data_IF_352534752333
#
_entry.id   IF_352534752333
#
_cell.length_a   1.000
_cell.length_b   1.000
_cell.length_c   1.000
_cell.angle_alpha   90.00
_cell.angle_beta   90.00
_cell.angle_gamma   90.00
#
_symmetry.space_group_name_H-M   'P 1'
#
loop_
_entity.id
_entity.type
_entity.pdbx_description
1 polymer ?
#
# COMPACT_ATOMS: atom_id res chain seq x y z
N UNK A 1 12.78 -6.56 1.31
CA UNK A 1 11.41 -6.69 2.22
C UNK A 1 10.33 -7.62 1.15
N UNK A 2 10.29 -6.24 0.00
CA UNK A 2 8.63 -6.67 -1.55
C UNK A 2 9.05 -8.46 -1.02
N UNK A 3 10.34 -8.65 -2.21
CA UNK A 3 11.03 -9.98 -2.56
C UNK A 3 10.33 -11.36 -1.54
N UNK A 4 10.75 -11.15 -0.59
CA UNK A 4 10.24 -12.03 0.54
C UNK A 4 9.28 -12.38 0.85
N UNK A 5 8.24 -11.92 0.83
CA UNK A 5 6.60 -11.86 0.90
C UNK A 5 5.74 -12.57 0.10
N UNK A 6 6.36 -13.22 -0.97
CA UNK A 6 5.70 -13.30 -2.42
C UNK A 6 5.01 -14.64 -1.85
N UNK A 7 4.66 -15.53 -0.95
CA UNK A 7 3.79 -16.00 -1.02
C UNK A 7 2.35 -15.99 0.10
N UNK A 8 2.49 -14.73 0.69
CA UNK A 8 1.07 -13.69 1.09
C UNK A 8 -0.19 -13.58 -0.18
N UNK A 9 0.60 -13.90 -1.03
CA UNK A 9 -0.04 -13.39 -2.64
C UNK A 9 -0.83 -14.42 -3.33
N UNK A 10 -1.23 -15.57 -3.09
CA UNK A 10 -1.44 -16.76 -3.60
C UNK A 10 -3.03 -15.98 -4.07
N UNK A 11 -2.80 -16.55 -5.28
CA UNK A 11 -4.71 -15.97 -6.30
C UNK A 11 -5.71 -17.01 -5.38
N UNK A 12 -5.64 -18.06 -5.20
CA UNK A 12 -6.61 -18.89 -5.00
C UNK A 12 -7.59 -17.97 -3.60
N UNK A 13 -6.94 -17.60 -2.83
CA UNK A 13 -7.48 -17.15 -1.71
C UNK A 13 -8.51 -15.95 -1.79
N UNK A 14 -8.23 -14.75 -2.86
CA UNK A 14 -8.59 -13.94 -3.12
C UNK A 14 -10.23 -13.59 -2.91
N UNK A 15 -11.06 -14.33 -3.00
CA UNK A 15 -12.72 -14.46 -2.76
C UNK A 15 -12.60 -14.40 -0.96
N UNK A 16 -12.01 -14.79 -0.39
CA UNK A 16 -12.02 -14.55 1.09
C UNK A 16 -11.48 -13.50 1.92
N UNK A 17 -12.58 -13.59 2.80
CA UNK A 17 -12.37 -12.08 3.86
C UNK A 17 -11.13 -12.16 4.13
N UNK A 18 -9.83 -11.15 3.61
CA UNK A 18 -8.25 -11.18 4.09
C UNK A 18 -7.75 -10.43 5.51
N UNK A 19 -8.29 -11.67 6.61
CA UNK A 19 -7.98 -11.19 8.22
C UNK A 19 -6.47 -10.85 7.86
N UNK A 20 -5.57 -11.08 7.02
CA UNK A 20 -4.07 -11.26 7.33
C UNK A 20 -3.91 -9.41 6.82
N UNK A 21 -4.62 -8.44 6.22
CA UNK A 21 -4.51 -7.22 5.80
C UNK A 21 -3.66 -6.60 7.07
N UNK A 22 -3.77 -6.55 8.61
CA UNK A 22 -2.84 -6.54 9.38
C UNK A 22 -1.50 -6.40 9.26
N UNK A 23 -1.43 -7.96 9.17
CA UNK A 23 0.18 -8.56 9.23
C UNK A 23 0.94 -8.10 8.16
N UNK A 24 -0.11 -7.71 6.77
CA UNK A 24 0.48 -7.35 5.17
C UNK A 24 1.12 -5.76 5.38
N UNK A 25 0.21 -4.86 6.44
CA UNK A 25 0.21 -3.71 6.47
C UNK A 25 1.77 -3.79 7.31
N UNK A 26 1.56 -4.29 8.24
CA UNK A 26 3.16 -4.43 9.97
C UNK A 26 4.21 -4.51 8.69
N UNK A 27 4.31 -5.40 7.52
CA UNK A 27 5.37 -5.71 7.06
C UNK A 27 5.42 -4.87 6.34
N UNK A 28 4.67 -4.22 5.33
CA UNK A 28 5.42 -3.45 4.28
C UNK A 28 5.90 -1.79 5.45
N UNK A 29 5.25 -1.78 6.45
CA UNK A 29 5.47 -0.66 7.36
C UNK A 29 6.93 -1.01 8.03
N UNK A 30 7.55 -1.97 7.90
CA UNK A 30 8.57 -2.51 9.07
C UNK A 30 9.88 -2.12 8.70
N UNK A 31 9.73 -0.89 8.52
CA UNK A 31 11.20 -0.13 7.88
C UNK A 31 11.06 1.35 8.87
N UNK A 32 12.18 1.81 8.98
CA UNK A 32 12.47 3.20 9.43
C UNK A 32 12.12 4.29 9.12
N UNK A 33 11.70 4.32 8.06
CA UNK A 33 10.81 5.67 7.17
C UNK A 33 9.55 5.62 7.54
N UNK A 34 8.63 4.44 7.90
CA UNK A 34 7.57 4.03 8.09
C UNK A 34 7.19 3.47 9.27
N UNK A 35 8.12 3.52 10.38
CA UNK A 35 8.10 2.75 11.48
C UNK A 35 7.03 3.45 12.66
N UNK A 36 6.95 4.94 12.29
CA UNK A 36 5.79 5.63 12.90
C UNK A 36 4.33 5.41 12.90
N UNK A 37 4.02 4.54 11.76
CA UNK A 37 2.62 4.45 11.23
C UNK A 37 2.22 2.90 11.59
N UNK A 38 3.33 1.86 11.70
CA UNK A 38 2.99 0.52 11.97
C UNK A 38 1.63 0.17 13.15
N UNK A 39 1.29 0.71 13.91
CA UNK A 39 0.67 0.91 14.68
C UNK A 39 -0.82 1.27 14.56
N UNK A 40 -0.79 1.35 13.40
CA UNK A 40 -1.90 2.21 12.91
C UNK A 40 -3.17 1.34 12.78
N UNK A 41 -2.97 -0.01 12.17
CA UNK A 41 -3.63 -1.14 11.93
C UNK A 41 -3.91 -2.06 13.33
N UNK A 42 -3.31 -1.75 13.99
CA UNK A 42 -3.36 -2.37 15.56
C UNK A 42 -4.63 -2.41 16.12
N UNK A 43 -4.88 -0.68 15.92
CA UNK A 43 -5.71 -0.68 17.29
C UNK A 43 -7.17 -0.48 16.89
N UNK A 44 -7.94 0.38 17.17
CA UNK A 44 -9.48 1.07 16.43
C UNK A 44 -9.21 1.80 15.61
N UNK A 45 -9.99 1.80 14.29
CA UNK A 45 -9.78 3.17 13.48
C UNK A 45 -10.54 4.11 13.87
N UNK A 46 -11.51 4.10 14.52
CA UNK A 46 -11.82 5.45 15.37
C UNK A 46 -11.19 5.85 16.29
N UNK A 47 -11.11 7.60 16.24
CA UNK A 47 -10.24 8.20 17.62
C UNK A 47 -8.39 7.30 17.95
N UNK A 48 -8.32 6.61 16.58
CA UNK A 48 -6.64 6.25 16.22
C UNK A 48 -5.70 7.51 16.57
N UNK A 49 -4.82 7.58 17.35
CA UNK A 49 -3.68 8.41 18.03
C UNK A 49 -2.43 8.70 16.73
N UNK A 50 -2.44 7.69 16.23
CA UNK A 50 -1.61 7.15 15.17
C UNK A 50 -2.24 7.73 13.48
N UNK A 51 -3.59 8.50 13.71
CA UNK A 51 -4.18 8.56 12.11
C UNK A 51 -3.68 9.95 11.56
N UNK A 52 -2.70 10.79 12.55
CA UNK A 52 -2.41 12.24 11.95
C UNK A 52 -0.85 11.67 11.33
N UNK A 53 -0.22 10.68 12.37
CA UNK A 53 1.00 10.35 11.71
C UNK A 53 0.88 9.80 10.35
N UNK A 54 0.13 8.76 10.23
CA UNK A 54 -0.10 8.45 9.04
C UNK A 54 -0.56 9.46 7.97
N UNK A 55 -1.57 10.10 8.21
CA UNK A 55 -1.88 11.42 6.95
C UNK A 55 -0.59 12.34 6.78
N UNK A 56 0.04 12.20 7.53
CA UNK A 56 1.55 13.07 7.30
C UNK A 56 2.37 12.19 6.17
N UNK A 57 2.50 10.84 6.80
CA UNK A 57 3.75 9.78 5.95
C UNK A 57 2.65 9.68 4.55
N UNK A 58 1.48 9.67 4.27
CA UNK A 58 0.86 9.13 2.81
C UNK A 58 1.42 11.07 2.17
N UNK A 59 0.97 12.43 2.73
CA UNK A 59 1.50 13.25 2.47
C UNK A 59 3.34 13.18 1.56
N UNK A 60 4.01 12.83 2.81
CA UNK A 60 5.61 12.59 2.47
C UNK A 60 6.13 12.11 1.24
N UNK A 61 5.02 10.47 1.06
CA UNK A 61 5.26 9.54 0.01
C UNK A 61 5.20 10.22 -1.37
N UNK A 62 4.01 11.53 -1.26
CA UNK A 62 3.60 11.50 -2.23
C UNK A 62 4.22 12.93 -3.05
N UNK A 63 4.78 13.33 -2.20
CA UNK A 63 5.82 14.50 -2.57
C UNK A 63 6.91 14.12 -2.31
N UNK A 64 7.72 12.35 -2.47
CA UNK A 64 8.27 11.54 -2.77
C UNK A 64 8.08 11.52 -4.52
N UNK A 65 7.23 11.17 -4.64
CA UNK A 65 7.15 10.87 -6.03
C UNK A 65 6.71 11.86 -7.19
N UNK A 66 6.09 13.13 -6.47
CA UNK A 66 6.07 14.23 -7.28
C UNK A 66 7.62 15.22 -7.99
N UNK A 67 8.70 14.60 -6.59
CA UNK A 67 9.96 15.21 -6.91
C UNK A 67 10.61 13.88 -7.56
N UNK A 68 10.50 12.93 -7.05
CA UNK A 68 11.20 11.69 -8.68
C UNK A 68 10.50 12.38 -10.17
N UNK A 69 9.54 12.88 -10.61
CA UNK A 69 8.95 13.45 -11.92
C UNK A 69 9.41 14.83 -11.93
N UNK A 70 9.76 15.54 -11.14
CA UNK A 70 10.86 16.55 -11.53
C UNK A 70 12.07 17.01 -11.89
N UNK A 71 12.99 15.91 -10.74
CA UNK A 71 14.25 16.33 -10.95
C UNK A 71 14.80 15.07 -12.18
N UNK A 72 13.98 14.25 -12.37
CA UNK A 72 14.17 12.76 -13.44
C UNK A 72 13.71 13.52 -15.06
N UNK A 73 13.82 12.44 -15.97
CA UNK A 73 12.99 13.18 -16.95
C UNK A 73 12.68 11.53 -17.86
N UNK A 74 11.87 11.57 -18.50
CA UNK A 74 11.67 10.35 -19.12
C UNK A 74 10.55 8.99 -18.47
N UNK A 75 10.24 7.91 -19.57
CA UNK A 75 9.23 7.52 -19.09
C UNK A 75 9.87 6.38 -18.02
N UNK A 76 11.53 6.07 -17.09
CA UNK A 76 12.03 5.54 -16.24
C UNK A 76 11.42 6.15 -15.31
N UNK A 77 11.21 7.56 -15.29
CA UNK A 77 10.83 8.24 -14.02
C UNK A 77 9.62 8.32 -13.17
N UNK A 78 9.04 8.56 -14.59
CA UNK A 78 7.44 8.35 -14.35
C UNK A 78 6.83 7.07 -13.85
N UNK A 79 7.48 5.62 -14.10
CA UNK A 79 7.49 4.61 -13.91
C UNK A 79 7.38 4.36 -11.79
N UNK A 80 8.88 4.93 -11.68
CA UNK A 80 9.22 5.06 -10.49
C UNK A 80 8.53 6.00 -9.60
N UNK A 81 7.59 7.24 -10.16
CA UNK A 81 7.25 7.46 -9.38
C UNK A 81 5.74 7.50 -9.05
N UNK A 82 5.79 6.19 -10.20
CA UNK A 82 4.05 5.70 -9.96
C UNK A 82 4.16 4.46 -8.74
N UNK A 83 5.27 4.12 -9.11
CA UNK A 83 5.74 2.93 -8.50
C UNK A 83 5.64 3.74 -6.28
N UNK A 84 6.08 4.39 -6.59
CA UNK A 84 5.95 5.47 -5.03
C UNK A 84 4.78 5.72 -4.60
N UNK A 85 4.06 5.76 -5.96
CA UNK A 85 2.81 6.83 -5.70
C UNK A 85 1.70 5.56 -5.10
N UNK A 86 2.08 4.45 -6.43
CA UNK A 86 1.23 3.03 -5.80
C UNK A 86 1.68 2.56 -4.88
N UNK A 87 2.45 2.62 -4.11
CA UNK A 87 2.78 1.64 -3.02
C UNK A 87 1.86 2.79 -1.53
N UNK A 88 2.08 4.16 -1.69
CA UNK A 88 1.08 4.92 -0.85
C UNK A 88 -0.67 4.25 -0.95
N UNK A 89 -0.82 4.34 -2.46
CA UNK A 89 -2.16 3.94 -2.06
C UNK A 89 -2.73 2.29 -1.85
N UNK A 90 -1.75 1.58 -1.64
CA UNK A 90 -1.91 -0.12 -1.41
C UNK A 90 -1.70 0.39 0.39
N UNK A 91 -1.08 1.18 1.06
CA UNK A 91 -1.18 1.41 2.31
C UNK A 91 -2.41 2.11 2.86
N UNK A 92 -3.17 3.37 1.90
CA UNK A 92 -4.44 3.94 2.10
C UNK A 92 -5.59 2.76 1.90
N UNK A 93 -5.36 1.71 0.95
CA UNK A 93 -6.54 0.23 0.74
C UNK A 93 -6.47 -0.20 1.93
N UNK A 94 -5.24 -0.91 2.25
CA UNK A 94 -5.01 -1.51 3.94
C UNK A 94 -5.67 -0.91 4.46
N UNK A 95 -5.57 0.28 5.24
CA UNK A 95 -6.19 1.26 6.14
C UNK A 95 -7.68 1.50 6.19
N UNK A 96 -8.37 1.67 5.12
CA UNK A 96 -9.73 1.84 4.83
C UNK A 96 -10.17 0.32 4.91
N UNK A 97 -9.55 -0.74 4.36
CA UNK A 97 -10.25 -2.42 4.57
C UNK A 97 -10.19 -2.42 5.77
N UNK A 98 -9.10 -2.22 6.77
CA UNK A 98 -9.58 -2.20 8.39
C UNK A 98 -10.53 -2.29 9.13
N UNK A 99 -10.76 -0.63 8.54
CA UNK A 99 -12.26 0.02 9.10
C UNK A 99 -13.15 -1.02 8.38
N UNK A 100 -13.68 -1.30 7.49
CA UNK A 100 -14.55 -2.05 7.05
C UNK A 100 -13.97 -3.81 7.58
N UNK A 101 -13.29 -3.82 7.48
CA UNK A 101 -13.34 -5.41 9.04
C UNK A 101 -14.00 -5.11 10.05
N UNK A 102 -13.32 -3.59 10.74
CA UNK A 102 -14.05 -3.33 11.95
C UNK A 102 -15.81 -3.52 11.80
N UNK A 103 -15.89 -2.78 10.83
CA UNK A 103 -17.74 -2.88 10.92
C UNK A 103 -18.30 -3.98 10.63
N UNK A 104 -17.92 -5.07 9.82
CA UNK A 104 -18.08 -6.20 9.74
C UNK A 104 -18.08 -6.91 10.85
N UNK A 105 -16.98 -6.93 11.80
CA UNK A 105 -17.08 -7.45 13.23
C UNK A 105 -18.12 -6.92 14.19
N UNK A 106 -18.24 -5.30 14.33
CA UNK A 106 -18.89 -4.93 14.86
C UNK A 106 -20.75 -5.30 14.36
N UNK A 107 -20.77 -5.71 13.23
CA UNK A 107 -22.28 -5.91 12.70
C UNK A 107 -22.24 -7.47 13.10
N UNK A 108 -21.62 -8.10 12.95
CA UNK A 108 -21.51 -9.58 13.33
C UNK A 108 -21.63 -9.98 14.59
N UNK A 109 -21.12 -9.26 15.38
CA UNK A 109 -21.58 -9.12 17.10
C UNK A 109 -22.73 -8.95 17.53
N UNK A 110 -23.13 -7.37 16.95
CA UNK A 110 -24.50 -6.92 17.27
C UNK A 110 -25.48 -7.80 16.92
N UNK A 111 -25.48 -8.50 15.68
CA UNK A 111 -27.25 -9.44 15.23
C UNK A 111 -26.82 -10.65 15.27
N UNK A 112 -25.68 -11.06 15.99
CA UNK A 112 -25.06 -12.70 16.01
C UNK A 112 -25.68 -13.04 15.10
N UNK A 113 -24.94 -12.61 14.19
CA UNK A 113 -24.52 -13.28 12.60
C UNK A 113 -23.32 -13.89 11.66
N UNK A 114 -23.43 -14.72 10.86
CA UNK A 114 -22.21 -15.02 10.56
C UNK A 114 -21.73 -13.99 9.57
N UNK A 115 -20.11 -14.08 9.26
CA UNK A 115 -19.31 -12.93 8.30
C UNK A 115 -19.94 -12.93 6.49
N UNK A 116 -20.44 -14.43 6.92
CA UNK A 116 -20.94 -13.65 5.32
C UNK A 116 -22.51 -13.11 5.15
N UNK A 117 -23.46 -13.55 5.67
CA UNK A 117 -24.86 -12.83 6.44
C UNK A 117 -24.00 -11.33 6.59
N UNK A 118 -23.39 -10.86 7.42
CA UNK A 118 -22.92 -9.43 7.46
C UNK A 118 -22.20 -8.77 5.96
N UNK A 119 -21.80 -9.69 5.63
CA UNK A 119 -21.56 -9.24 4.00
C UNK A 119 -22.34 -8.83 3.16
N UNK A 120 -23.64 -9.19 3.63
CA UNK A 120 -24.88 -8.95 2.73
C UNK A 120 -25.33 -7.00 3.13
N UNK A 121 -24.73 -6.77 3.92
CA UNK A 121 -25.05 -5.25 4.78
C UNK A 121 -24.21 -4.70 4.56
N UNK A 122 -22.38 -4.91 4.37
CA UNK A 122 -20.94 -4.36 4.68
C UNK A 122 -20.21 -4.30 3.06
N UNK A 123 -20.48 -3.73 2.87
CA UNK A 123 -20.00 -3.44 1.41
C UNK A 123 -18.22 -4.37 1.24
N UNK A 124 -17.87 -5.37 1.77
CA UNK A 124 -16.76 -5.33 2.79
C UNK A 124 -15.71 -6.15 1.05
N UNK A 125 -16.14 -6.43 0.49
CA UNK A 125 -15.86 -6.69 -0.70
C UNK A 125 -15.51 -6.03 -1.83
N UNK A 126 -15.70 -4.75 -1.99
CA UNK A 126 -15.32 -3.45 -2.81
C UNK A 126 -14.20 -3.53 -2.24
N UNK A 127 -13.60 -3.40 -1.14
CA UNK A 127 -12.51 -2.98 -0.62
C UNK A 127 -11.36 -4.04 -0.57
N UNK A 128 -11.79 -5.32 -0.38
CA UNK A 128 -10.59 -6.14 -0.40
C UNK A 128 -10.69 -6.12 -2.32
N UNK A 129 -11.11 -5.98 -3.39
CA UNK A 129 -10.88 -6.24 -4.38
C UNK A 129 -10.06 -4.62 -4.94
N UNK A 130 -10.03 -3.53 -3.94
CA UNK A 130 -9.72 -2.75 -4.41
C UNK A 130 -8.22 -3.20 -3.71
N UNK A 131 -7.89 -3.55 -2.64
CA UNK A 131 -6.70 -3.87 -1.93
C UNK A 131 -6.19 -4.81 -3.19
N UNK A 132 -6.40 -5.68 -3.61
CA UNK A 132 -6.07 -6.77 -4.54
C UNK A 132 -5.35 -5.80 -6.04
N UNK A 133 -6.19 -5.33 -6.71
CA UNK A 133 -6.14 -4.19 -7.81
C UNK A 133 -4.79 -3.48 -7.53
N UNK A 134 -4.60 -3.09 -6.18
CA UNK A 134 -3.97 -1.60 -6.36
C UNK A 134 -2.35 -2.81 -5.93
N UNK A 135 -2.30 -3.81 -5.17
CA UNK A 135 -1.39 -4.58 -5.56
C UNK A 135 -0.79 -5.37 -6.37
N UNK A 136 -2.06 -5.65 -7.32
CA UNK A 136 -1.38 -6.64 -8.47
C UNK A 136 -0.32 -5.08 -9.88
N UNK A 137 -1.30 -3.42 -9.46
CA UNK A 137 -0.73 -2.60 -10.47
C UNK A 137 0.61 -2.26 -9.64
N UNK A 138 0.99 -2.74 -8.13
CA UNK A 138 1.99 -2.33 -7.84
C UNK A 138 3.25 -3.87 -7.90
N UNK A 139 2.90 -4.78 -8.19
CA UNK A 139 3.92 -5.96 -8.84
C UNK A 139 4.13 -5.96 -9.87
N UNK A 140 3.01 -5.27 -10.97
CA UNK A 140 3.69 -4.85 -12.47
C UNK A 140 4.74 -4.14 -12.27
N UNK A 141 4.80 -2.57 -11.80
CA UNK A 141 5.53 -1.74 -12.02
C UNK A 141 6.74 -2.09 -10.82
N UNK A 142 6.73 -2.80 -10.24
CA UNK A 142 8.07 -3.33 -9.74
C UNK A 142 8.92 -4.48 -10.07
N UNK A 143 8.22 -5.26 -11.22
CA UNK A 143 8.45 -6.23 -12.23
C UNK A 143 9.69 -5.24 -13.43
N UNK A 144 8.37 -4.42 -13.55
CA UNK A 144 9.33 -3.57 -15.27
C UNK A 144 10.32 -2.88 -15.04
N UNK A 145 10.25 -2.65 -12.82
CA UNK A 145 11.74 -0.85 -12.71
C UNK A 145 12.56 -2.12 -12.15
N UNK A 146 12.73 -3.33 -11.69
CA UNK A 146 13.43 -4.41 -11.67
C UNK A 146 14.49 -5.11 -13.06
N UNK A 147 13.64 -5.07 -13.99
CA UNK A 147 14.03 -5.61 -15.75
C UNK A 147 14.48 -5.00 -16.12
N UNK A 148 14.04 -3.76 -16.08
CA UNK A 148 14.55 -2.33 -16.85
C UNK A 148 16.14 -1.90 -16.54
N UNK A 149 16.78 -2.40 -15.41
CA UNK A 149 17.72 -1.78 -14.56
C UNK A 149 17.38 0.04 -14.56
N UNK A 150 16.14 0.25 -14.13
CA UNK A 150 15.76 1.84 -14.11
C UNK A 150 16.27 2.49 -13.09
N UNK A 151 16.92 1.95 -12.02
CA UNK A 151 17.86 2.44 -10.99
C UNK A 151 18.44 3.07 -11.74
N UNK A 152 20.11 2.00 -12.40
CA UNK A 152 21.16 2.63 -12.91
C UNK A 152 20.73 3.77 -13.95
N UNK A 153 19.34 3.34 -14.58
CA UNK A 153 19.71 4.36 -15.96
C UNK A 153 19.53 5.84 -15.05
N UNK A 154 19.13 5.95 -13.64
CA UNK A 154 18.28 7.21 -13.25
C UNK A 154 19.43 7.69 -12.49
N UNK A 155 20.58 6.61 -11.93
CA UNK A 155 21.83 7.17 -11.79
C UNK A 155 22.63 8.12 -12.23
N UNK A 156 23.01 7.42 -13.78
CA UNK A 156 23.36 8.02 -14.76
C UNK A 156 23.16 9.46 -15.59
N UNK A 157 21.70 10.00 -15.38
CA UNK A 157 21.39 10.85 -15.03
C UNK A 157 21.34 12.13 -14.63
N UNK A 158 22.16 11.71 -13.06
CA UNK A 158 22.42 12.40 -11.86
C UNK A 158 24.35 13.15 -12.27
N UNK A 159 24.84 11.72 -12.85
CA UNK A 159 25.96 11.34 -13.16
C UNK A 159 26.45 12.62 -14.09
N UNK A 160 25.55 12.58 -15.41
CA UNK A 160 26.07 13.23 -16.29
C UNK A 160 25.76 14.86 -15.98
N UNK A 161 24.48 15.43 -15.43
CA UNK A 161 24.26 16.37 -14.56
C UNK A 161 25.07 17.65 -13.84
N UNK A 162 26.27 16.48 -12.73
CA UNK A 162 27.22 16.88 -12.24
C UNK A 162 28.28 16.73 -13.33
N UNK A 163 29.00 16.62 -14.24
CA UNK A 163 29.72 16.71 -14.62
C UNK A 163 29.92 18.21 -15.98
N UNK A 164 28.49 18.76 -16.48
CA UNK A 164 28.20 19.16 -17.11
C UNK A 164 27.63 21.25 -16.25
N UNK A 165 28.15 21.00 -15.06
CA UNK A 165 28.52 22.23 -14.45
C UNK A 165 30.00 22.48 -13.79
#
# INVERSE_FOLDING_TARGET
QYRNQKHLWEKEERNKVLFESNSIFFFLTNNTFLEEIQGITAEKAFANPLQKSFLKKMESIKEISTKIELIFSGENAHCLAKFVYSYQDLLHSLYQYKIILEKLQEHSDQFHVTLEEAQRKIPEQEYRDRVWKVMDDLEALFVDIDSNDMMIKLEDQIRLTTMNK
#
